data_IF_216625525631
#
_entry.id   IF_216625525631
#
_cell.length_a   1.000
_cell.length_b   1.000
_cell.length_c   1.000
_cell.angle_alpha   90.00
_cell.angle_beta   90.00
_cell.angle_gamma   90.00
#
_symmetry.space_group_name_H-M   'P 1'
#
loop_
_entity.id
_entity.type
_entity.pdbx_description
1 polymer ?
#
# COMPACT_ATOMS: atom_id res chain seq x y z
N UNK A 1 -9.99 15.54 -5.66
CA UNK A 1 -9.39 14.40 -5.11
C UNK A 1 -10.85 13.52 -6.55
N UNK A 2 -9.59 13.06 -7.87
CA UNK A 2 -10.35 12.54 -8.81
C UNK A 2 -10.25 10.98 -8.99
N UNK A 3 -11.56 10.50 -8.46
CA UNK A 3 -11.88 8.69 -8.46
C UNK A 3 -12.39 8.30 -9.83
N UNK A 4 -11.91 7.18 -9.94
CA UNK A 4 -13.16 6.07 -11.22
C UNK A 4 -13.30 4.72 -10.28
N UNK A 5 -14.75 4.71 -10.53
CA UNK A 5 -15.30 3.21 -9.73
C UNK A 5 -15.23 2.61 -11.42
N UNK A 6 -14.71 1.77 -11.17
CA UNK A 6 -14.81 0.30 -11.93
C UNK A 6 -15.77 -0.75 -11.89
N UNK A 7 -15.98 -1.48 -12.19
CA UNK A 7 -17.10 -2.51 -12.33
C UNK A 7 -16.10 -4.23 -11.49
N UNK A 8 -16.28 -5.01 -11.07
CA UNK A 8 -15.63 -5.73 -10.21
C UNK A 8 -15.16 -7.06 -11.44
N UNK A 9 -16.40 -6.89 -12.85
CA UNK A 9 -15.93 -8.07 -13.52
C UNK A 9 -14.45 -7.20 -14.69
N UNK A 10 -14.29 -6.38 -14.66
CA UNK A 10 -12.53 -5.12 -15.07
C UNK A 10 -11.84 -5.68 -14.20
N UNK A 11 -12.08 -5.82 -12.99
CA UNK A 11 -10.92 -6.21 -12.02
C UNK A 11 -9.61 -7.32 -12.70
N UNK A 12 -9.71 -8.29 -13.21
CA UNK A 12 -8.94 -9.28 -13.12
C UNK A 12 -8.25 -8.58 -14.84
N UNK A 13 -8.65 -7.75 -16.00
CA UNK A 13 -7.72 -7.20 -16.67
C UNK A 13 -6.82 -6.16 -16.15
N UNK A 14 -7.70 -4.90 -14.87
CA UNK A 14 -6.68 -4.06 -14.55
C UNK A 14 -5.38 -4.52 -13.96
N UNK A 15 -5.81 -6.13 -12.89
CA UNK A 15 -4.55 -6.52 -12.20
C UNK A 15 -3.64 -6.94 -13.47
N UNK A 16 -3.88 -7.14 -14.60
CA UNK A 16 -2.99 -7.85 -15.46
C UNK A 16 -2.49 -6.57 -15.81
N UNK A 17 -3.20 -5.24 -15.69
CA UNK A 17 -2.19 -4.16 -16.52
C UNK A 17 -1.29 -3.89 -15.70
N UNK A 18 -1.33 -3.82 -14.52
CA UNK A 18 -0.95 -2.79 -13.32
C UNK A 18 0.18 -4.29 -13.35
N UNK A 19 0.00 -5.44 -13.29
CA UNK A 19 1.45 -6.68 -12.91
C UNK A 19 2.59 -6.55 -14.34
N UNK A 20 1.96 -5.62 -15.23
CA UNK A 20 3.30 -5.79 -16.29
C UNK A 20 4.41 -4.18 -16.04
N UNK A 21 3.95 -3.56 -15.06
CA UNK A 21 4.77 -2.63 -14.66
C UNK A 21 4.97 -2.39 -12.94
N UNK A 22 4.22 -2.85 -12.21
CA UNK A 22 4.10 -2.63 -10.83
C UNK A 22 4.05 -4.03 -10.07
N UNK A 23 4.90 -4.10 -8.70
CA UNK A 23 4.64 -4.98 -7.96
C UNK A 23 3.08 -4.79 -7.40
N UNK A 24 2.02 -6.12 -7.51
CA UNK A 24 0.92 -5.79 -6.87
C UNK A 24 0.77 -6.58 -6.22
N UNK A 25 -0.18 -5.92 -4.64
CA UNK A 25 -0.28 -6.59 -3.33
C UNK A 25 -1.43 -6.27 -3.07
N UNK A 26 -2.18 -7.61 -2.36
CA UNK A 26 -3.39 -7.08 -2.74
C UNK A 26 -3.90 -8.47 -1.57
N UNK A 27 -4.76 -8.50 -0.82
CA UNK A 27 -5.45 -9.52 0.30
C UNK A 27 -5.64 -10.86 -0.28
N UNK A 28 -4.76 -11.59 0.39
CA UNK A 28 -4.45 -13.19 -0.24
C UNK A 28 -4.98 -13.84 1.17
N UNK A 29 -5.71 -14.35 0.93
CA UNK A 29 -5.75 -15.95 2.09
C UNK A 29 -4.93 -17.01 2.46
N UNK A 30 -4.68 -16.92 3.96
CA UNK A 30 -3.79 -17.73 4.29
C UNK A 30 -4.63 -18.57 5.63
N UNK A 31 -5.23 -19.37 4.95
CA UNK A 31 -5.61 -20.77 6.38
C UNK A 31 -6.93 -20.42 6.64
N UNK A 32 -7.47 -19.54 7.70
CA UNK A 32 -8.41 -18.74 8.16
C UNK A 32 -7.89 -17.53 8.65
N UNK A 33 -7.07 -16.76 7.97
CA UNK A 33 -6.69 -14.85 7.86
C UNK A 33 -6.61 -14.83 6.96
N UNK A 34 -6.70 -13.56 6.52
CA UNK A 34 -5.90 -12.52 5.40
C UNK A 34 -4.89 -11.47 5.97
N UNK A 35 -4.01 -11.61 4.62
CA UNK A 35 -3.23 -10.51 4.78
C UNK A 35 -2.65 -9.85 3.64
N UNK A 36 -2.22 -8.89 3.67
CA UNK A 36 -1.59 -8.14 2.23
C UNK A 36 -0.22 -8.87 1.75
N UNK A 37 -0.34 -9.35 0.62
CA UNK A 37 1.02 -10.10 -0.12
C UNK A 37 1.12 -9.88 -1.14
N UNK A 38 2.52 -9.13 -1.90
CA UNK A 38 2.71 -9.88 -3.61
C UNK A 38 1.92 -11.38 -4.13
N UNK A 39 1.31 -10.65 -4.75
CA UNK A 39 0.58 -12.09 -6.16
C UNK A 39 1.12 -11.59 -7.17
N UNK A 40 1.15 -12.88 -7.90
CA UNK A 40 1.63 -12.75 -9.49
C UNK A 40 0.25 -13.50 -10.12
N UNK A 41 -1.00 -13.59 -9.95
CA UNK A 41 -2.18 -13.77 -10.20
C UNK A 41 -3.60 -13.18 -9.93
N UNK A 42 -4.78 -12.82 -10.51
CA UNK A 42 -5.77 -12.39 -9.77
C UNK A 42 -6.61 -13.13 -9.12
N UNK A 43 -6.61 -14.93 -9.45
CA UNK A 43 -6.83 -15.57 -8.33
C UNK A 43 -6.48 -16.08 -7.22
N UNK A 44 -5.55 -15.65 -7.05
CA UNK A 44 -5.12 -15.51 -5.63
C UNK A 44 -5.28 -14.34 -4.48
N UNK A 45 -6.49 -13.39 -5.45
CA UNK A 45 -6.62 -12.06 -4.68
C UNK A 45 -8.28 -12.64 -4.08
N UNK A 46 -8.43 -12.03 -2.62
CA UNK A 46 -9.48 -12.53 -1.71
C UNK A 46 -10.08 -10.85 -1.37
N UNK A 47 -11.15 -10.40 -2.31
CA UNK A 47 -11.92 -8.99 -2.47
C UNK A 47 -12.77 -9.68 -1.23
N UNK A 48 -13.16 -10.64 -1.18
CA UNK A 48 -14.58 -10.49 -0.05
C UNK A 48 -13.82 -10.71 1.53
N UNK A 49 -12.57 -10.10 1.81
CA UNK A 49 -12.05 -10.39 3.18
C UNK A 49 -12.89 -9.09 4.35
N UNK A 50 -13.03 -9.96 5.50
CA UNK A 50 -13.48 -8.87 6.53
C UNK A 50 -12.62 -8.18 7.25
N UNK A 51 -11.34 -8.17 7.13
CA UNK A 51 -9.96 -7.85 7.51
C UNK A 51 -8.47 -8.59 7.66
N UNK A 52 -8.11 -8.00 7.36
CA UNK A 52 -6.31 -8.57 7.51
C UNK A 52 -5.74 -8.18 8.71
N UNK A 53 -4.33 -9.88 9.38
CA UNK A 53 -3.95 -9.28 10.42
C UNK A 53 -2.93 -8.23 10.39
N UNK A 54 -2.59 -7.54 9.49
CA UNK A 54 -1.47 -6.27 9.56
C UNK A 54 -2.51 -5.28 8.40
N UNK A 55 -2.35 -4.46 8.84
CA UNK A 55 -2.95 -3.01 7.92
C UNK A 55 -1.66 -2.94 6.84
N UNK A 56 -1.92 -2.40 5.71
CA UNK A 56 -1.56 -2.20 4.10
C UNK A 56 -0.23 -1.08 4.84
N UNK A 57 -0.37 -0.30 5.72
CA UNK A 57 0.24 0.64 6.21
C UNK A 57 2.02 0.33 6.04
N UNK A 58 2.43 -1.06 6.31
CA UNK A 58 3.96 -1.67 5.93
C UNK A 58 4.05 -1.50 4.97
N UNK A 59 3.46 -0.83 3.78
CA UNK A 59 4.12 -1.35 2.69
C UNK A 59 4.60 0.82 2.48
N UNK A 60 4.09 1.45 3.23
CA UNK A 60 4.39 3.22 3.35
C UNK A 60 5.13 3.32 4.37
N UNK A 61 5.46 2.67 5.50
CA UNK A 61 5.99 2.58 6.39
C UNK A 61 6.75 1.29 6.95
N UNK A 62 7.26 0.96 6.63
CA UNK A 62 8.36 -0.87 6.92
C UNK A 62 8.40 -0.40 8.05
N UNK A 63 8.58 -1.91 8.74
CA UNK A 63 9.33 -2.08 9.89
C UNK A 63 10.40 -1.82 10.49
N UNK A 64 11.13 -2.21 9.37
CA UNK A 64 13.08 -2.10 8.91
C UNK A 64 13.23 -1.79 7.65
N UNK A 65 14.35 -0.42 7.98
CA UNK A 65 14.34 0.05 6.12
C UNK A 65 16.16 0.59 6.37
N UNK A 66 16.87 0.44 5.82
CA UNK A 66 17.95 1.30 5.31
C UNK A 66 17.83 2.49 4.98
N UNK A 67 17.91 3.60 5.44
CA UNK A 67 17.87 5.16 5.11
C UNK A 67 19.63 5.00 4.37
N UNK A 68 20.30 5.01 4.96
CA UNK A 68 21.79 5.42 4.21
C UNK A 68 22.62 4.73 4.89
N UNK A 69 24.04 4.12 4.01
CA UNK A 69 25.17 4.11 4.69
C UNK A 69 26.03 4.91 4.51
N UNK A 70 27.35 4.60 5.59
CA UNK A 70 27.89 5.87 5.66
C UNK A 70 29.71 4.79 5.56
N UNK A 71 30.10 5.05 4.19
CA UNK A 71 31.94 4.41 4.39
C UNK A 71 32.42 5.51 5.12
N UNK A 72 32.98 5.15 6.31
CA UNK A 72 33.87 5.39 6.99
C UNK A 72 35.83 5.72 6.40
N UNK A 73 35.88 5.09 5.61
CA UNK A 73 37.10 5.18 5.04
C UNK A 73 37.23 6.21 3.55
N UNK A 74 36.15 6.79 3.07
CA UNK A 74 35.87 7.66 2.02
C UNK A 74 35.02 8.87 2.59
N UNK A 75 34.49 8.69 3.57
CA UNK A 75 33.89 9.55 3.97
C UNK A 75 32.31 10.08 2.84
N UNK A 76 31.93 9.13 2.50
CA UNK A 76 31.07 8.98 1.64
C UNK A 76 29.40 8.34 2.17
N UNK A 77 28.39 8.88 1.81
CA UNK A 77 27.03 8.68 1.96
C UNK A 77 26.23 8.08 1.55
N UNK A 78 25.80 7.27 1.17
CA UNK A 78 24.60 6.78 -0.27
C UNK A 78 23.37 6.76 0.72
N UNK A 79 22.30 7.36 0.67
CA UNK A 79 20.80 7.34 0.74
C UNK A 79 19.94 7.03 -0.35
N UNK A 80 19.19 5.64 0.35
CA UNK A 80 18.34 5.45 -0.27
C UNK A 80 16.82 5.25 -0.63
N UNK A 81 16.42 6.75 0.00
CA UNK A 81 15.11 7.31 -0.30
C UNK A 81 14.57 6.95 -1.78
N UNK A 82 15.61 7.01 -2.85
CA UNK A 82 14.95 7.11 -4.42
C UNK A 82 14.76 5.19 -4.50
N UNK A 83 15.22 4.21 -3.89
CA UNK A 83 15.25 3.08 -3.88
C UNK A 83 14.34 2.29 -3.96
N UNK A 84 12.88 2.70 -3.91
CA UNK A 84 12.08 2.64 -3.73
C UNK A 84 11.10 1.58 -5.20
N UNK A 85 10.88 0.61 -5.02
CA UNK A 85 9.94 -0.35 -6.17
C UNK A 85 8.41 0.21 -6.21
N UNK A 86 8.24 0.44 -7.74
CA UNK A 86 6.51 1.22 -7.41
C UNK A 86 5.98 -0.07 -7.40
N UNK A 87 4.58 0.29 -7.12
CA UNK A 87 3.97 -1.08 -6.77
C UNK A 87 2.28 -0.41 -6.26
N UNK A 88 1.08 -1.53 -6.50
CA UNK A 88 -0.13 -1.16 -6.14
C UNK A 88 -0.78 -1.95 -5.37
N UNK A 89 -1.11 -1.20 -4.38
CA UNK A 89 -1.96 -2.06 -3.08
C UNK A 89 -3.45 -2.03 -3.30
N UNK A 90 -3.75 -3.34 -4.37
CA UNK A 90 -5.38 -3.52 -4.73
C UNK A 90 -6.24 -4.32 -3.96
N UNK A 91 -7.23 -3.69 -3.60
CA UNK A 91 -8.35 -4.22 -2.69
C UNK A 91 -8.53 -3.50 -1.34
N UNK A 92 -7.82 -2.21 -1.26
CA UNK A 92 -7.88 -1.54 0.46
C UNK A 92 -9.04 -1.39 0.62
N UNK A 93 -9.19 -1.66 1.84
CA UNK A 93 -10.27 -0.75 2.51
C UNK A 93 -10.42 0.39 3.03
N UNK A 94 -12.05 1.28 2.56
CA UNK A 94 -12.07 2.34 3.28
C UNK A 94 -11.10 2.93 4.87
N UNK A 95 -11.04 2.24 5.41
CA UNK A 95 -10.93 2.34 6.42
C UNK A 95 -9.28 2.40 6.48
N UNK A 96 -8.63 1.50 5.74
CA UNK A 96 -7.13 1.52 6.00
C UNK A 96 -7.01 3.11 5.05
N UNK A 97 -7.62 3.37 3.91
CA UNK A 97 -7.14 4.51 3.19
C UNK A 97 -6.85 5.53 4.15
N UNK A 98 -8.22 5.72 4.54
CA UNK A 98 -8.19 6.86 5.63
C UNK A 98 -6.94 7.09 6.74
N UNK A 99 -6.70 5.61 7.16
CA UNK A 99 -5.27 5.56 7.80
C UNK A 99 -4.50 6.02 7.27
N UNK A 100 -3.94 5.57 5.96
CA UNK A 100 -2.99 5.68 5.35
C UNK A 100 -2.81 7.12 4.82
N UNK A 101 -3.96 8.32 4.83
CA UNK A 101 -4.34 9.42 4.72
C UNK A 101 -3.68 10.54 5.88
N UNK A 102 -4.14 9.72 7.07
CA UNK A 102 -3.85 10.29 8.52
C UNK A 102 -2.15 10.24 8.77
N UNK A 103 -1.84 9.06 8.14
CA UNK A 103 -0.19 8.88 8.20
C UNK A 103 0.42 9.85 7.18
N UNK A 104 -0.47 10.12 5.48
CA UNK A 104 0.05 11.13 4.96
C UNK A 104 0.76 12.48 5.90
N UNK A 105 -0.47 12.97 6.50
CA UNK A 105 -0.69 14.37 6.79
C UNK A 105 0.43 14.63 8.31
N UNK A 106 0.88 13.77 8.95
CA UNK A 106 2.09 13.49 9.80
C UNK A 106 3.12 13.37 8.54
N UNK A 107 3.85 12.61 8.44
CA UNK A 107 4.37 12.56 7.50
C UNK A 107 5.22 13.69 6.48
N UNK A 108 4.40 13.99 5.85
CA UNK A 108 4.00 15.08 4.80
C UNK A 108 4.33 16.43 5.12
N UNK A 109 4.14 16.45 6.61
CA UNK A 109 3.68 17.81 6.86
C UNK A 109 5.11 18.84 6.78
N UNK A 110 4.91 20.02 6.20
CA UNK A 110 6.04 20.81 4.70
C UNK A 110 7.04 21.40 6.04
N UNK A 111 6.80 21.39 7.35
CA UNK A 111 7.60 21.79 8.37
C UNK A 111 8.71 20.85 8.82
N UNK A 112 8.38 19.27 8.76
CA UNK A 112 9.04 18.34 8.97
C UNK A 112 8.97 17.28 8.10
N UNK A 113 8.96 17.22 6.62
CA UNK A 113 8.68 16.41 5.55
C UNK A 113 10.25 15.15 5.98
N UNK A 114 9.27 13.69 6.32
CA UNK A 114 10.10 12.62 5.87
C UNK A 114 10.11 11.84 4.42
N UNK A 115 11.34 12.00 3.57
CA UNK A 115 11.55 11.76 2.48
C UNK A 115 11.47 10.76 1.88
N UNK A 116 11.77 9.51 2.80
CA UNK A 116 11.35 8.09 2.86
C UNK A 116 9.92 7.69 2.43
N UNK A 117 9.36 8.21 3.53
CA UNK A 117 7.96 8.06 3.62
C UNK A 117 7.46 8.59 2.30
N UNK A 118 7.91 10.16 1.98
CA UNK A 118 7.20 10.68 0.49
C UNK A 118 7.51 9.94 -0.54
N UNK A 119 8.78 9.01 -1.02
CA UNK A 119 8.86 7.87 -1.78
C UNK A 119 8.42 7.34 -1.80
N UNK A 120 8.05 6.50 -0.69
CA UNK A 120 7.15 5.29 -0.07
C UNK A 120 5.57 5.70 -1.04
N UNK A 121 5.19 6.40 -0.47
CA UNK A 121 3.65 7.59 -0.96
C UNK A 121 3.76 7.53 -2.25
N UNK A 122 4.70 8.15 -2.84
CA UNK A 122 4.93 8.27 -4.53
C UNK A 122 5.09 7.26 -5.14
N UNK A 123 5.75 5.94 -4.99
CA UNK A 123 6.06 4.93 -5.59
C UNK A 123 4.61 3.58 -5.18
N UNK A 124 3.29 4.34 -5.05
CA UNK A 124 2.41 3.55 -4.23
C UNK A 124 0.94 3.63 -4.62
N UNK A 125 0.38 3.11 -6.07
CA UNK A 125 -0.80 3.19 -6.17
C UNK A 125 -1.97 2.79 -5.33
N UNK A 126 -2.88 2.58 -5.01
CA UNK A 126 -3.67 2.58 -3.76
C UNK A 126 -4.79 2.49 -4.37
N UNK A 127 -5.61 1.56 -4.71
CA UNK A 127 -6.67 0.89 -5.17
C UNK A 127 -7.85 0.26 -4.35
N UNK A 128 -8.72 0.99 -3.79
CA UNK A 128 -9.85 1.06 -2.89
C UNK A 128 -10.91 -0.66 -3.22
N UNK A 129 -11.60 -0.95 -2.24
CA UNK A 129 -12.50 -1.74 -2.71
C UNK A 129 -14.02 -1.29 -1.93
N UNK A 130 -15.00 -1.39 -2.16
CA UNK A 130 -15.87 -1.41 -1.18
C UNK A 130 -16.65 -2.35 -0.26
N UNK A 131 -16.43 -1.42 0.79
CA UNK A 131 -16.33 -2.60 2.11
C UNK A 131 -18.34 -2.74 2.55
N UNK A 132 -18.70 -3.97 1.83
CA UNK A 132 -20.32 -4.04 2.41
C UNK A 132 -20.58 -4.51 3.15
N UNK A 133 -19.74 -4.24 4.51
CA UNK A 133 -19.96 -4.85 5.82
C UNK A 133 -20.05 -3.20 7.13
N UNK A 134 -21.35 -2.72 6.67
CA UNK A 134 -21.98 -1.56 7.29
C UNK A 134 -22.13 -2.35 8.72
N UNK A 135 -21.69 -1.62 9.70
CA UNK A 135 -21.65 -1.34 11.26
C UNK A 135 -20.05 -2.01 11.91
N UNK A 136 -19.40 -2.17 11.94
CA UNK A 136 -18.27 -1.62 12.40
C UNK A 136 -17.65 -0.34 13.07
N UNK A 137 -17.15 0.32 14.02
CA UNK A 137 -16.57 1.29 14.04
C UNK A 137 -16.12 2.04 13.54
N UNK A 138 -15.15 1.10 13.26
CA UNK A 138 -14.00 1.70 12.03
C UNK A 138 -14.96 2.13 10.55
N UNK A 139 -16.04 2.12 10.03
CA UNK A 139 -16.67 2.52 9.16
C UNK A 139 -17.56 3.84 9.55
N UNK A 140 -17.77 4.34 10.81
CA UNK A 140 -18.04 5.93 10.41
C UNK A 140 -17.09 6.71 9.84
N UNK A 141 -17.53 7.22 8.85
CA UNK A 141 -16.86 8.73 7.95
C UNK A 141 -15.98 9.36 8.73
#
# INVERSE_FOLDING_TARGET
MLYRVIDETEAPALVAAFMERYEVVAPVKRGDKYVFSAVDSFDEIALDYPTTIASPKKYLLPAKETLFEFDAENNEVTDYADEVRPRVLFGVHACDINGLQNLSSVFNDPRYPDPYYAAHAAATLIVGVACMQIGRASCRE
#
